data_IF_369145391386
#
_entry.id   IF_369145391386
#
_cell.length_a   1.000
_cell.length_b   1.000
_cell.length_c   1.000
_cell.angle_alpha   90.00
_cell.angle_beta   90.00
_cell.angle_gamma   90.00
#
_symmetry.space_group_name_H-M   'P 1'
#
loop_
_entity.id
_entity.type
_entity.pdbx_description
1 polymer ?
#
# COMPACT_ATOMS: atom_id res chain seq x y z
N UNK A 1 14.79 -41.48 36.82
CA UNK A 1 13.98 -40.01 36.20
C UNK A 1 14.02 -39.00 37.05
N UNK A 2 14.80 -37.38 36.52
CA UNK A 2 15.30 -36.86 37.01
C UNK A 2 14.24 -35.84 37.46
N UNK A 3 13.88 -34.86 38.25
CA UNK A 3 12.93 -34.91 39.01
C UNK A 3 12.35 -33.13 38.11
N UNK A 4 11.06 -32.42 37.91
CA UNK A 4 10.74 -31.95 37.53
C UNK A 4 10.11 -30.20 38.28
N UNK A 5 10.77 -29.69 38.81
CA UNK A 5 11.22 -28.98 39.70
C UNK A 5 11.54 -27.34 39.97
N UNK A 6 12.86 -27.34 38.24
CA UNK A 6 13.28 -26.04 38.45
C UNK A 6 13.41 -25.86 36.89
N UNK A 7 12.06 -24.83 36.85
CA UNK A 7 11.60 -23.61 35.55
C UNK A 7 11.51 -22.63 36.29
N UNK A 8 12.15 -21.73 36.07
CA UNK A 8 12.00 -20.24 36.97
C UNK A 8 10.86 -19.54 36.76
N UNK A 9 9.99 -19.45 38.29
CA UNK A 9 8.74 -18.80 37.93
C UNK A 9 9.60 -17.34 38.39
N UNK A 10 9.96 -16.40 37.16
CA UNK A 10 10.08 -14.73 37.45
C UNK A 10 8.12 -14.33 38.38
N UNK A 11 8.47 -13.65 39.11
CA UNK A 11 7.51 -12.66 39.81
C UNK A 11 6.62 -12.40 39.16
N UNK A 12 5.09 -12.47 38.79
CA UNK A 12 4.10 -12.11 37.85
C UNK A 12 4.58 -10.22 37.95
N UNK A 13 5.31 -9.73 39.27
CA UNK A 13 5.22 -8.46 39.52
C UNK A 13 6.23 -8.18 38.43
N UNK A 14 7.48 -8.72 38.01
CA UNK A 14 8.61 -8.05 37.30
C UNK A 14 7.66 -7.96 35.95
N UNK A 15 7.36 -9.12 35.15
CA UNK A 15 6.22 -9.17 33.96
C UNK A 15 5.11 -7.61 33.66
N UNK A 16 4.57 -7.34 34.79
CA UNK A 16 3.63 -6.56 34.91
C UNK A 16 4.37 -5.18 34.95
N UNK A 17 5.39 -5.03 35.70
CA UNK A 17 5.96 -4.02 36.16
C UNK A 17 6.63 -3.61 34.38
N UNK A 18 7.33 -4.49 33.64
CA UNK A 18 7.83 -4.48 32.22
C UNK A 18 6.87 -4.00 31.55
N UNK A 19 5.53 -4.84 31.38
CA UNK A 19 4.43 -4.52 31.07
C UNK A 19 3.63 -2.51 30.38
N UNK A 20 4.00 -2.21 31.70
CA UNK A 20 3.69 -0.92 32.64
C UNK A 20 4.54 -0.03 32.47
N UNK A 21 5.90 -0.50 32.17
CA UNK A 21 7.15 0.84 31.56
C UNK A 21 6.64 0.65 30.05
N UNK A 22 6.74 -0.38 29.55
CA UNK A 22 6.20 -0.52 27.70
C UNK A 22 4.85 0.24 27.14
N UNK A 23 3.92 0.41 28.06
CA UNK A 23 2.82 0.94 27.89
C UNK A 23 2.95 2.46 28.35
N UNK A 24 3.55 3.07 29.15
CA UNK A 24 4.09 4.28 29.71
C UNK A 24 5.32 4.94 28.50
N UNK A 25 5.86 4.32 27.81
CA UNK A 25 7.42 4.52 26.57
C UNK A 25 5.85 4.87 25.78
N UNK A 26 5.13 3.72 25.22
CA UNK A 26 4.45 4.05 24.14
C UNK A 26 3.36 5.28 24.15
N UNK A 27 2.72 5.55 25.16
CA UNK A 27 2.07 6.94 25.49
C UNK A 27 2.97 7.85 25.75
N UNK A 28 4.08 7.68 26.13
CA UNK A 28 4.89 9.34 25.81
C UNK A 28 5.67 9.07 24.17
N UNK A 29 5.63 8.47 23.32
CA UNK A 29 6.09 8.41 22.10
C UNK A 29 4.20 8.83 21.16
N UNK A 30 3.70 8.88 21.25
CA UNK A 30 2.36 8.84 20.84
C UNK A 30 2.23 10.29 20.90
N UNK A 31 2.88 10.87 22.41
CA UNK A 31 2.13 12.57 22.77
C UNK A 31 3.19 13.13 22.07
N UNK A 32 4.98 12.13 21.75
CA UNK A 32 5.45 13.34 21.18
C UNK A 32 4.81 13.41 20.15
N UNK A 33 4.63 12.21 19.69
CA UNK A 33 4.36 12.25 17.37
C UNK A 33 3.07 13.14 17.91
N UNK A 34 2.12 13.20 18.32
CA UNK A 34 1.05 14.43 18.28
C UNK A 34 2.02 15.93 18.68
N UNK A 35 2.80 16.23 19.70
CA UNK A 35 3.38 17.51 19.98
C UNK A 35 4.39 18.14 18.53
N UNK A 36 4.60 16.83 17.94
CA UNK A 36 5.25 17.13 16.85
C UNK A 36 4.39 18.11 15.78
N UNK A 37 3.65 16.93 15.26
CA UNK A 37 2.52 16.73 14.66
C UNK A 37 1.92 18.72 14.55
N UNK A 38 1.56 19.24 16.03
CA UNK A 38 1.40 19.87 16.23
C UNK A 38 2.23 21.52 15.97
N UNK A 39 3.70 20.97 16.07
CA UNK A 39 4.72 21.76 15.85
C UNK A 39 4.87 22.07 14.64
N UNK A 40 4.55 21.04 13.66
CA UNK A 40 4.75 21.04 12.48
C UNK A 40 3.05 21.99 11.71
N UNK A 41 2.67 22.33 12.32
CA UNK A 41 1.46 22.76 11.93
C UNK A 41 1.34 24.36 11.79
N UNK A 42 2.22 24.71 12.72
CA UNK A 42 2.65 25.85 13.27
C UNK A 42 4.06 26.19 12.53
N UNK A 43 4.08 26.52 11.44
CA UNK A 43 5.08 27.30 10.90
C UNK A 43 5.42 28.37 10.71
N UNK A 44 6.33 29.17 10.68
CA UNK A 44 6.18 30.60 10.81
C UNK A 44 5.59 31.57 9.72
N UNK A 45 4.71 32.49 10.14
CA UNK A 45 3.63 33.38 8.91
C UNK A 45 4.80 34.40 8.30
N UNK A 46 5.61 33.93 7.36
CA UNK A 46 5.56 34.55 6.32
C UNK A 46 4.81 34.80 5.18
N UNK A 47 3.88 34.99 5.08
CA UNK A 47 2.99 35.85 3.75
C UNK A 47 4.35 35.37 2.33
N UNK A 48 4.28 34.55 1.95
CA UNK A 48 4.81 34.32 0.51
C UNK A 48 3.84 35.26 -0.64
N UNK A 49 4.14 35.90 -1.98
CA UNK A 49 3.76 36.19 -2.99
C UNK A 49 3.03 34.60 -3.61
N UNK A 50 1.91 34.54 -3.61
CA UNK A 50 0.83 33.15 -4.09
C UNK A 50 1.85 32.60 -5.01
N UNK A 51 2.19 31.65 -4.66
CA UNK A 51 3.04 30.62 -5.13
C UNK A 51 2.46 30.24 -6.66
N UNK A 52 3.25 30.46 -7.67
CA UNK A 52 2.25 30.33 -9.00
C UNK A 52 1.58 28.58 -9.26
N UNK A 53 0.10 28.76 -9.80
CA UNK A 53 -0.85 27.86 -9.54
C UNK A 53 -0.04 26.86 -10.53
N UNK A 54 -0.27 25.53 -10.44
CA UNK A 54 -0.11 24.23 -11.49
C UNK A 54 -1.06 24.91 -12.80
N UNK A 55 0.07 25.23 -13.72
CA UNK A 55 -1.18 25.60 -15.62
C UNK A 55 -1.13 24.46 -15.99
N UNK A 56 0.06 23.18 -15.59
CA UNK A 56 -0.26 21.98 -16.94
C UNK A 56 -0.95 20.86 -16.03
N UNK A 57 -1.51 20.15 -16.65
CA UNK A 57 -1.94 18.61 -16.64
C UNK A 57 -0.92 17.75 -15.75
N UNK A 58 -0.85 17.20 -14.66
CA UNK A 58 -0.33 16.09 -14.41
C UNK A 58 0.21 15.49 -15.15
N UNK A 59 1.48 14.46 -15.06
CA UNK A 59 1.49 13.53 -15.69
C UNK A 59 0.85 12.11 -15.68
N UNK A 60 0.53 11.49 -16.44
CA UNK A 60 -0.63 10.11 -16.31
C UNK A 60 0.02 9.64 -15.40
N UNK A 61 -0.87 8.44 -14.47
CA UNK A 61 0.12 7.57 -13.24
C UNK A 61 0.54 6.81 -13.58
N UNK A 62 0.05 6.02 -15.11
CA UNK A 62 0.97 4.94 -15.70
C UNK A 62 2.83 5.08 -15.78
N UNK A 63 3.33 6.53 -16.12
CA UNK A 63 4.55 7.02 -15.95
C UNK A 63 4.96 6.85 -14.84
N UNK A 64 4.31 7.05 -13.85
CA UNK A 64 5.16 6.17 -12.14
C UNK A 64 5.74 4.75 -11.82
N UNK A 65 5.15 4.09 -13.04
CA UNK A 65 5.50 2.82 -12.44
C UNK A 65 6.49 1.92 -13.11
N UNK A 66 7.98 1.99 -12.78
CA UNK A 66 8.68 1.36 -13.31
C UNK A 66 9.70 0.28 -12.29
N UNK A 67 9.09 -0.61 -11.42
CA UNK A 67 9.76 -1.56 -10.82
C UNK A 67 9.41 -2.82 -10.84
N UNK A 68 10.09 -3.76 -11.84
CA UNK A 68 10.12 -4.81 -11.84
C UNK A 68 10.05 -6.00 -10.12
N UNK A 69 9.83 -7.02 -10.50
CA UNK A 69 9.74 -8.05 -9.43
C UNK A 69 11.20 -7.38 -8.57
N UNK A 70 10.92 -6.93 -6.95
CA UNK A 70 11.51 -6.74 -6.37
C UNK A 70 12.25 -7.95 -5.63
N UNK A 71 12.83 -8.77 -5.90
CA UNK A 71 12.96 -10.34 -5.37
C UNK A 71 14.82 -10.07 -5.48
N UNK A 72 15.55 -10.46 -4.93
CA UNK A 72 16.95 -10.86 -5.09
C UNK A 72 17.51 -12.36 -5.57
N UNK A 73 18.36 -12.14 -6.44
CA UNK A 73 18.82 -12.89 -6.66
C UNK A 73 18.60 -14.65 -5.26
N UNK A 74 18.95 -14.23 -4.29
CA UNK A 74 19.30 -15.46 -3.26
C UNK A 74 17.83 -15.03 -2.57
N UNK A 75 16.85 -14.68 -3.13
CA UNK A 75 15.39 -14.86 -2.53
C UNK A 75 14.50 -15.69 -3.57
N UNK A 76 15.20 -15.57 -4.87
CA UNK A 76 14.65 -16.06 -5.89
C UNK A 76 15.30 -18.02 -6.04
N UNK A 77 16.50 -17.92 -5.37
CA UNK A 77 17.15 -19.07 -4.95
C UNK A 77 16.04 -20.06 -4.19
N UNK A 78 15.80 -19.36 -2.90
CA UNK A 78 15.53 -20.03 -1.53
C UNK A 78 14.17 -20.27 -2.06
N UNK A 79 13.04 -19.56 -3.37
CA UNK A 79 11.63 -19.88 -3.88
C UNK A 79 11.92 -21.01 -4.25
N UNK A 80 13.03 -21.05 -5.57
CA UNK A 80 12.85 -22.19 -5.98
C UNK A 80 13.17 -23.48 -5.75
N UNK A 81 14.63 -23.50 -4.43
CA UNK A 81 15.17 -24.92 -3.63
C UNK A 81 13.61 -25.41 -2.95
N UNK A 82 12.82 -24.75 -2.52
CA UNK A 82 11.58 -24.97 -1.35
C UNK A 82 10.26 -25.43 -2.60
N UNK A 83 10.13 -25.03 -3.87
CA UNK A 83 9.62 -24.85 -4.47
C UNK A 83 8.73 -26.21 -5.16
N UNK A 84 9.80 -27.74 -5.11
CA UNK A 84 9.34 -29.03 -5.00
C UNK A 84 8.23 -29.32 -3.78
N UNK A 85 8.82 -28.88 -2.35
CA UNK A 85 7.91 -29.29 -1.34
C UNK A 85 6.77 -28.23 -1.46
N UNK A 86 6.81 -26.93 -1.73
CA UNK A 86 5.76 -26.17 -1.62
C UNK A 86 4.74 -26.25 -2.34
N UNK A 87 5.06 -26.78 -3.76
CA UNK A 87 4.30 -26.86 -4.82
C UNK A 87 3.89 -28.75 -4.74
N UNK A 88 3.19 -29.18 -3.84
CA UNK A 88 2.85 -30.98 -3.26
C UNK A 88 1.57 -30.40 -2.52
N UNK A 89 0.87 -31.82 -3.03
CA UNK A 89 -0.62 -32.41 -2.92
C UNK A 89 -0.41 -31.86 -0.90
N UNK A 90 -0.11 -32.58 -0.42
CA UNK A 90 0.35 -32.02 0.97
C UNK A 90 0.52 -30.88 1.43
N UNK A 91 1.55 -30.05 0.67
CA UNK A 91 1.48 -28.37 1.43
C UNK A 91 -0.32 -27.65 0.66
N UNK A 92 -0.40 -28.33 -0.17
CA UNK A 92 -1.95 -27.85 -0.45
C UNK A 92 -3.20 -28.05 0.32
N UNK A 93 -2.64 -29.43 1.12
CA UNK A 93 -3.85 -29.70 2.01
C UNK A 93 -3.77 -29.01 3.49
N UNK A 94 -2.33 -28.76 3.99
CA UNK A 94 -1.73 -27.70 4.94
C UNK A 94 -2.34 -26.02 5.08
N UNK A 95 -2.34 -25.52 3.28
CA UNK A 95 -2.77 -24.44 3.47
C UNK A 95 -4.21 -24.09 3.49
N UNK A 96 -4.97 -24.82 3.07
CA UNK A 96 -6.39 -25.01 2.99
C UNK A 96 -6.99 -25.26 4.61
N UNK A 97 -6.34 -26.36 5.24
CA UNK A 97 -6.91 -26.62 6.68
C UNK A 97 -6.41 -25.37 7.38
N UNK A 98 -5.08 -24.56 7.43
CA UNK A 98 -5.34 -23.23 7.67
C UNK A 98 -5.82 -22.67 7.29
N UNK A 99 -5.77 -22.34 6.22
CA UNK A 99 -6.92 -20.69 5.52
C UNK A 99 -8.38 -21.35 6.39
N UNK A 100 -8.89 -22.20 6.88
CA UNK A 100 -10.09 -22.69 7.01
C UNK A 100 -10.24 -22.48 8.49
N UNK A 101 -9.27 -22.48 9.25
CA UNK A 101 -9.05 -22.67 11.13
C UNK A 101 -9.10 -20.87 10.70
N UNK A 102 -8.06 -20.38 10.12
CA UNK A 102 -8.50 -18.56 10.28
C UNK A 102 -9.36 -18.35 9.99
N UNK A 103 -10.45 -18.58 8.60
CA UNK A 103 -11.44 -17.54 8.04
C UNK A 103 -12.21 -18.88 7.65
N UNK A 104 -13.02 -19.22 8.31
CA UNK A 104 -14.12 -20.53 8.23
C UNK A 104 -15.14 -20.18 7.17
N UNK A 105 -15.38 -18.93 6.91
CA UNK A 105 -16.12 -18.25 6.41
C UNK A 105 -15.83 -18.16 4.90
N UNK A 106 -14.87 -18.41 4.57
CA UNK A 106 -14.44 -18.44 3.07
C UNK A 106 -14.48 -19.50 2.65
N UNK A 107 -14.83 -20.68 3.25
CA UNK A 107 -15.40 -22.02 2.53
C UNK A 107 -16.02 -21.80 1.52
N UNK A 108 -17.04 -21.01 1.37
CA UNK A 108 -18.55 -20.63 0.56
C UNK A 108 -17.87 -19.98 -0.66
N UNK A 109 -16.61 -19.59 -0.95
CA UNK A 109 -16.19 -19.09 -1.79
C UNK A 109 -15.23 -20.31 -3.02
N UNK A 110 -15.16 -21.55 -2.37
CA UNK A 110 -14.53 -22.68 -2.36
C UNK A 110 -15.70 -23.61 -3.30
N UNK A 111 -15.19 -24.21 -4.06
CA UNK A 111 -16.17 -25.06 -4.70
C UNK A 111 -15.48 -26.30 -4.15
N UNK A 112 -15.31 -27.54 -5.01
CA UNK A 112 -14.45 -28.66 -4.58
C UNK A 112 -13.17 -28.61 -3.88
N UNK A 113 -12.83 -28.96 -2.46
CA UNK A 113 -11.36 -28.12 -2.15
C UNK A 113 -10.34 -29.16 -3.03
N UNK A 114 -10.33 -30.73 -2.84
CA UNK A 114 -9.51 -31.28 -3.98
C UNK A 114 -9.26 -31.02 -5.21
N UNK A 115 -10.11 -29.89 -6.06
CA UNK A 115 -10.03 -29.33 -7.39
C UNK A 115 -9.38 -28.02 -7.01
N UNK A 116 -9.34 -27.30 -5.92
CA UNK A 116 -8.79 -25.70 -5.91
C UNK A 116 -7.31 -26.32 -5.15
N UNK A 117 -7.26 -27.30 -4.18
CA UNK A 117 -5.68 -27.87 -4.23
C UNK A 117 -5.06 -28.33 -5.47
N UNK A 118 -5.63 -29.17 -6.31
CA UNK A 118 -4.56 -28.89 -7.88
C UNK A 118 -4.17 -27.96 -8.43
N UNK A 119 -4.97 -26.84 -8.18
CA UNK A 119 -5.16 -25.61 -9.41
C UNK A 119 -3.97 -24.60 -8.32
N UNK A 120 -3.84 -25.00 -7.14
CA UNK A 120 -3.26 -23.83 -6.07
C UNK A 120 -1.39 -24.46 -6.25
N UNK A 121 -1.46 -25.96 -6.10
CA UNK A 121 0.24 -26.76 -6.75
C UNK A 121 -0.14 -26.26 -8.34
N UNK A 122 -0.55 -25.93 -8.92
CA UNK A 122 -0.20 -25.98 -10.74
C UNK A 122 0.17 -24.61 -10.56
N UNK A 123 -0.73 -23.50 -10.02
CA UNK A 123 -0.64 -21.82 -10.35
C UNK A 123 0.86 -22.07 -9.04
N UNK A 124 1.39 -22.61 -8.33
CA UNK A 124 2.77 -22.57 -7.72
C UNK A 124 3.74 -23.09 -8.63
N UNK A 125 3.88 -24.26 -8.79
CA UNK A 125 4.65 -24.60 -10.16
C UNK A 125 4.96 -23.50 -11.19
N UNK A 126 3.65 -22.76 -11.56
CA UNK A 126 3.61 -21.64 -12.83
C UNK A 126 4.55 -20.80 -12.56
N UNK A 127 4.65 -19.59 -11.21
CA UNK A 127 5.29 -19.24 -10.35
C UNK A 127 6.44 -19.44 -10.15
N UNK A 128 7.23 -20.40 -9.88
CA UNK A 128 8.36 -21.25 -9.89
C UNK A 128 9.38 -21.13 -11.14
N UNK A 129 8.01 -21.36 -12.39
CA UNK A 129 8.83 -21.95 -13.75
C UNK A 129 9.11 -20.40 -13.98
N UNK A 130 8.52 -19.16 -13.90
CA UNK A 130 8.04 -17.85 -14.00
C UNK A 130 9.31 -16.75 -13.05
N UNK A 131 9.67 -17.37 -12.21
CA UNK A 131 11.06 -16.47 -11.19
C UNK A 131 11.66 -15.85 -11.94
N UNK A 132 12.15 -16.75 -12.74
CA UNK A 132 13.84 -15.88 -14.07
C UNK A 132 12.94 -14.82 -14.85
N UNK A 133 11.64 -14.64 -15.31
CA UNK A 133 11.20 -13.60 -15.75
C UNK A 133 9.83 -13.00 -14.93
N UNK A 134 10.84 -11.75 -14.80
CA UNK A 134 9.78 -10.74 -14.03
C UNK A 134 8.62 -10.03 -15.04
N UNK A 135 9.18 -9.86 -16.34
CA UNK A 135 8.22 -9.22 -17.09
C UNK A 135 6.48 -10.11 -17.09
N UNK A 136 6.88 -11.15 -17.62
CA UNK A 136 6.15 -12.57 -17.46
C UNK A 136 5.20 -12.94 -16.55
N UNK A 137 5.87 -12.78 -15.00
CA UNK A 137 5.07 -13.35 -14.19
C UNK A 137 4.36 -12.03 -13.28
N UNK A 138 4.91 -10.58 -13.26
CA UNK A 138 4.02 -9.50 -13.09
C UNK A 138 2.77 -9.53 -14.68
N UNK A 139 2.82 -9.81 -15.51
CA UNK A 139 1.63 -9.49 -16.23
C UNK A 139 0.38 -10.62 -16.08
N UNK A 140 1.20 -11.89 -15.46
CA UNK A 140 -0.07 -13.23 -15.10
C UNK A 140 -0.36 -12.80 -13.90
N UNK A 141 0.23 -12.16 -12.93
CA UNK A 141 -0.38 -11.98 -11.41
C UNK A 141 -1.53 -10.71 -11.83
N UNK A 142 -1.20 -9.62 -12.68
CA UNK A 142 -2.13 -8.68 -12.85
C UNK A 142 -3.58 -9.20 -13.50
N UNK A 143 -3.56 -9.94 -14.52
CA UNK A 143 -4.46 -10.93 -15.68
C UNK A 143 -5.21 -11.94 -14.20
N UNK A 144 -4.67 -12.31 -13.23
CA UNK A 144 -4.87 -13.20 -12.41
C UNK A 144 -5.82 -12.62 -11.54
N UNK A 145 -5.34 -11.33 -10.96
CA UNK A 145 -6.16 -10.57 -10.48
C UNK A 145 -7.08 -9.92 -10.50
N UNK A 146 -7.46 -9.78 -12.12
CA UNK A 146 -8.45 -9.38 -12.68
C UNK A 146 -9.65 -10.60 -12.95
N UNK A 147 -9.06 -12.05 -13.43
CA UNK A 147 -9.83 -12.26 -12.40
C UNK A 147 -10.49 -13.25 -11.71
N UNK A 148 -9.66 -13.01 -10.33
CA UNK A 148 -10.33 -13.19 -9.23
C UNK A 148 -11.24 -11.96 -8.55
N UNK A 149 -11.57 -10.94 -8.87
CA UNK A 149 -12.30 -10.52 -8.61
C UNK A 149 -13.44 -10.63 -9.36
N UNK A 150 -13.61 -11.76 -10.68
CA UNK A 150 -15.10 -12.29 -10.58
C UNK A 150 -15.26 -13.40 -9.98
N UNK A 151 -14.13 -14.03 -9.11
CA UNK A 151 -14.25 -15.30 -8.46
C UNK A 151 -15.05 -14.40 -6.89
N UNK A 152 -15.18 -13.64 -6.63
CA UNK A 152 -15.51 -12.89 -5.16
C UNK A 152 -14.62 -12.62 -4.29
N UNK A 153 -13.52 -13.03 -4.89
CA UNK A 153 -11.93 -12.47 -4.24
C UNK A 153 -11.71 -11.16 -3.59
N UNK A 154 -11.81 -10.61 -2.87
CA UNK A 154 -11.62 -9.44 -1.88
C UNK A 154 -9.98 -8.66 -1.34
N UNK A 155 -9.72 -7.67 -1.36
CA UNK A 155 -8.67 -7.55 -0.37
C UNK A 155 -8.20 -7.25 0.71
N UNK A 156 -9.24 -7.54 1.40
CA UNK A 156 -9.28 -8.11 2.99
C UNK A 156 -9.14 -9.73 3.35
N UNK A 157 -9.38 -10.59 1.93
CA UNK A 157 -9.20 -12.07 2.25
C UNK A 157 -7.79 -12.00 2.37
N UNK A 158 -6.68 -11.02 1.94
CA UNK A 158 -5.30 -11.58 1.96
C UNK A 158 -4.42 -11.62 2.81
N UNK A 159 -5.35 -10.88 3.85
CA UNK A 159 -4.71 -11.66 5.72
C UNK A 159 -4.69 -12.80 5.84
N UNK A 160 -5.83 -13.50 5.52
CA UNK A 160 -5.98 -14.76 5.86
C UNK A 160 -5.10 -16.01 4.94
N UNK A 161 -5.13 -15.28 3.89
CA UNK A 161 -4.45 -16.12 3.22
C UNK A 161 -3.08 -16.01 3.11
N UNK A 162 -2.22 -15.16 3.17
CA UNK A 162 -1.03 -15.37 3.72
C UNK A 162 -0.76 -15.56 5.32
N UNK A 163 -1.08 -15.58 5.74
CA UNK A 163 -0.96 -16.22 7.00
C UNK A 163 -0.98 -17.41 6.86
N UNK A 164 -1.89 -18.32 6.58
CA UNK A 164 -2.25 -19.46 6.00
C UNK A 164 -0.88 -19.83 5.25
N UNK A 165 -0.68 -19.05 4.44
CA UNK A 165 0.30 -19.70 3.39
C UNK A 165 1.71 -19.35 3.80
N UNK A 166 2.19 -18.39 4.57
CA UNK A 166 3.18 -18.77 5.26
C UNK A 166 3.64 -19.74 6.50
N UNK A 167 2.38 -19.90 7.23
CA UNK A 167 1.92 -20.99 8.22
C UNK A 167 2.26 -22.35 7.45
N UNK A 168 1.50 -22.63 6.01
CA UNK A 168 1.90 -23.73 5.22
C UNK A 168 3.50 -23.93 4.89
N UNK A 169 4.12 -22.66 4.29
CA UNK A 169 5.53 -22.61 4.26
C UNK A 169 6.00 -23.23 5.31
N UNK A 170 6.17 -22.60 6.60
CA UNK A 170 6.68 -23.21 7.41
C UNK A 170 7.17 -24.60 8.10
N UNK A 171 5.55 -24.70 8.13
CA UNK A 171 5.24 -26.57 8.44
C UNK A 171 6.25 -27.16 7.76
N UNK A 172 6.45 -26.80 6.07
CA UNK A 172 6.97 -28.24 4.99
C UNK A 172 7.75 -27.75 5.09
N UNK A 173 8.45 -26.41 4.94
CA UNK A 173 10.19 -26.04 5.34
C UNK A 173 10.43 -27.03 6.51
N UNK A 174 10.06 -27.33 7.90
CA UNK A 174 10.40 -27.82 8.85
C UNK A 174 10.34 -29.63 8.64
N UNK A 175 9.39 -29.51 8.03
CA UNK A 175 9.56 -31.17 8.13
C UNK A 175 10.18 -31.72 6.50
N UNK A 176 10.53 -30.73 6.16
CA UNK A 176 11.92 -31.30 5.08
C UNK A 176 12.75 -31.25 5.54
N UNK A 177 13.01 -30.48 6.77
CA UNK A 177 14.73 -30.54 7.56
C UNK A 177 14.48 -31.42 8.66
N UNK A 178 13.56 -31.85 8.77
CA UNK A 178 13.62 -33.53 9.85
C UNK A 178 13.76 -34.31 9.34
N UNK A 179 13.25 -34.84 8.17
CA UNK A 179 13.05 -36.14 7.10
C UNK A 179 14.47 -35.72 6.64
N UNK A 180 15.13 -35.25 6.05
CA UNK A 180 16.69 -34.75 5.77
C UNK A 180 17.69 -35.39 6.78
N UNK A 181 17.52 -34.76 8.16
CA UNK A 181 18.24 -34.99 9.14
C UNK A 181 18.39 -36.54 9.76
N UNK A 182 16.88 -36.74 9.81
CA UNK A 182 16.70 -38.65 9.85
C UNK A 182 17.39 -39.24 8.69
N UNK A 183 17.35 -39.00 7.35
CA UNK A 183 17.68 -39.20 6.19
C UNK A 183 19.51 -39.48 6.46
N UNK A 184 20.24 -38.25 6.73
CA UNK A 184 21.70 -38.23 7.18
C UNK A 184 21.90 -39.20 8.40
N UNK A 185 21.23 -39.28 9.55
CA UNK A 185 21.45 -40.07 10.57
C UNK A 185 21.34 -41.95 9.86
N UNK A 186 20.84 -41.80 9.05
CA UNK A 186 20.14 -43.16 8.88
C UNK A 186 20.96 -44.04 8.12
N UNK A 187 21.44 -43.29 6.82
CA UNK A 187 22.33 -43.30 5.48
C UNK A 187 23.39 -42.98 5.49
N UNK A 188 23.95 -41.75 6.29
CA UNK A 188 25.01 -41.34 6.49
C UNK A 188 24.90 -39.73 5.68
N UNK A 189 25.47 -39.05 5.71
CA UNK A 189 25.89 -37.51 4.46
C UNK A 189 25.79 -37.70 3.08
N UNK A 190 25.32 -37.44 2.14
CA UNK A 190 25.10 -37.30 0.55
C UNK A 190 26.42 -37.22 0.77
N UNK A 191 26.67 -38.40 -0.81
CA UNK A 191 27.99 -38.04 -1.51
C UNK A 191 28.28 -36.82 -2.01
N UNK A 192 28.98 -36.26 -2.30
CA UNK A 192 29.30 -34.54 -3.29
C UNK A 192 29.05 -34.46 -4.13
N UNK A 193 29.21 -35.19 -5.00
CA UNK A 193 28.72 -35.06 -6.86
C UNK A 193 27.11 -35.12 -7.24
N UNK A 194 25.97 -34.70 -6.35
CA UNK A 194 24.90 -34.83 -6.50
C UNK A 194 23.86 -33.30 -6.17
N UNK A 195 24.78 -32.88 -4.90
CA UNK A 195 23.94 -31.88 -4.00
C UNK A 195 24.46 -30.40 -4.73
N UNK A 196 22.94 -29.40 -5.36
CA UNK A 196 23.50 -28.42 -5.12
C UNK A 196 24.39 -27.91 -4.35
N UNK A 197 25.51 -26.80 -4.29
CA UNK A 197 26.35 -26.31 -3.51
C UNK A 197 25.78 -25.58 -2.39
N UNK A 198 24.54 -25.09 -2.43
CA UNK A 198 23.91 -24.14 -1.09
C UNK A 198 23.11 -25.27 -0.21
N UNK A 199 23.20 -26.50 -0.71
CA UNK A 199 22.55 -27.52 0.14
C UNK A 199 23.78 -28.39 1.37
N UNK A 200 25.10 -27.86 0.71
CA UNK A 200 26.16 -28.85 1.45
C UNK A 200 26.80 -28.16 2.99
N UNK A 201 26.65 -26.85 2.73
CA UNK A 201 27.20 -26.34 4.01
C UNK A 201 25.99 -25.76 5.07
N UNK A 202 26.34 -26.24 6.53
CA UNK A 202 25.52 -25.91 7.59
C UNK A 202 24.96 -24.62 7.78
N UNK A 203 24.06 -24.06 7.15
CA UNK A 203 23.39 -22.99 7.09
C UNK A 203 22.53 -23.26 8.55
N UNK A 204 23.04 -22.45 9.60
CA UNK A 204 22.04 -22.81 10.46
C UNK A 204 20.51 -23.09 10.51
N UNK A 205 20.38 -24.17 10.90
CA UNK A 205 18.66 -24.76 10.76
C UNK A 205 17.74 -23.42 11.01
N UNK A 206 17.85 -23.12 11.42
CA UNK A 206 17.12 -21.43 12.29
C UNK A 206 16.97 -20.49 10.85
N UNK A 207 18.58 -19.98 10.79
CA UNK A 207 18.39 -19.03 9.65
C UNK A 207 17.79 -19.63 8.26
N UNK A 208 18.00 -20.91 7.96
CA UNK A 208 17.19 -21.09 6.43
C UNK A 208 15.90 -21.21 6.89
N UNK A 209 15.57 -21.62 8.24
CA UNK A 209 13.98 -21.35 8.04
C UNK A 209 13.19 -20.22 8.00
N UNK A 210 14.08 -19.13 8.57
CA UNK A 210 13.60 -17.89 8.82
C UNK A 210 13.89 -17.30 7.29
N UNK A 211 14.53 -18.01 6.43
CA UNK A 211 15.19 -17.36 5.34
C UNK A 211 14.25 -17.35 3.84
N UNK A 212 13.87 -18.94 4.24
CA UNK A 212 12.69 -19.34 3.07
C UNK A 212 11.21 -18.67 3.52
N UNK A 213 11.06 -18.43 4.82
CA UNK A 213 9.78 -17.63 4.97
C UNK A 213 9.61 -16.55 4.54
N UNK A 214 10.66 -15.34 5.07
CA UNK A 214 10.77 -13.91 4.32
C UNK A 214 11.55 -14.04 3.17
N UNK A 215 11.85 -15.18 2.48
CA UNK A 215 11.33 -15.00 0.86
C UNK A 215 10.53 -15.10 0.24
N UNK A 216 9.50 -16.07 0.82
CA UNK A 216 7.88 -16.25 0.32
C UNK A 216 6.70 -15.32 0.90
N UNK A 217 7.01 -14.94 1.79
CA UNK A 217 6.49 -13.28 2.15
C UNK A 217 6.86 -12.06 1.53
N UNK A 218 8.30 -11.58 0.79
CA UNK A 218 8.25 -11.05 -0.21
C UNK A 218 7.53 -11.38 -1.51
N UNK A 219 7.40 -12.27 -2.04
CA UNK A 219 6.60 -12.57 -3.09
C UNK A 219 5.23 -12.41 -2.52
N UNK A 220 4.51 -13.04 -1.75
CA UNK A 220 3.64 -12.47 -1.53
C UNK A 220 2.97 -10.95 -1.29
N UNK A 221 3.85 -10.28 -1.01
CA UNK A 221 3.69 -8.82 -1.00
C UNK A 221 3.99 -8.69 -2.79
N UNK A 222 4.57 -8.80 -3.72
CA UNK A 222 4.74 -8.98 -4.73
C UNK A 222 3.57 -9.57 -5.62
N UNK A 223 2.94 -10.39 -5.20
CA UNK A 223 1.13 -10.82 -5.60
C UNK A 223 0.24 -9.99 -4.87
N UNK A 224 0.62 -9.22 -3.98
CA UNK A 224 -0.56 -8.33 -3.76
C UNK A 224 -0.47 -7.14 -3.95
N UNK A 225 1.12 -6.69 -4.61
CA UNK A 225 1.21 -5.62 -5.31
C UNK A 225 0.79 -5.42 -6.34
N UNK A 226 0.47 -6.69 -7.34
CA UNK A 226 0.28 -6.58 -8.55
C UNK A 226 -0.98 -6.78 -9.04
N UNK A 227 -1.63 -7.93 -8.30
CA UNK A 227 -2.92 -7.95 -7.99
C UNK A 227 -4.00 -6.76 -7.34
N UNK A 228 -3.36 -6.12 -6.25
CA UNK A 228 -4.16 -5.45 -5.59
C UNK A 228 -4.91 -4.03 -6.04
N UNK A 229 -4.29 -3.75 -7.04
CA UNK A 229 -4.81 -2.64 -7.91
C UNK A 229 -5.76 -2.70 -9.05
N UNK A 230 -6.13 -3.81 -9.57
CA UNK A 230 -7.58 -4.35 -10.14
C UNK A 230 -8.54 -4.27 -8.89
N UNK A 231 -8.39 -5.34 -7.44
CA UNK A 231 -9.35 -5.95 -6.69
C UNK A 231 -9.87 -4.59 -5.82
N UNK A 232 -8.96 -3.45 -5.44
CA UNK A 232 -9.27 -2.38 -4.96
C UNK A 232 -10.17 -1.54 -5.81
N UNK A 233 -10.05 -1.78 -6.82
CA UNK A 233 -11.50 -0.58 -7.88
C UNK A 233 -12.25 -2.05 -7.62
N UNK A 234 -12.37 -2.80 -7.92
CA UNK A 234 -13.97 -3.91 -8.03
C UNK A 234 -14.38 -3.85 -6.20
N UNK A 235 -13.81 -3.11 -5.10
CA UNK A 235 -14.73 -3.59 -3.94
C UNK A 235 -16.04 -2.62 -3.62
N UNK A 236 -16.51 -2.83 -3.18
CA UNK A 236 -17.71 -2.42 -2.55
C UNK A 236 -17.14 -1.44 -1.47
N UNK A 237 -17.91 -0.49 -0.77
CA UNK A 237 -17.56 0.53 0.03
C UNK A 237 -17.51 -0.10 1.29
N UNK A 238 -18.12 -0.66 1.44
CA UNK A 238 -18.53 -1.74 2.82
C UNK A 238 -17.25 -2.76 3.17
N UNK A 239 -16.80 -4.05 2.05
CA UNK A 239 -15.68 -4.06 2.15
C UNK A 239 -14.22 -3.05 2.16
N UNK A 240 -14.48 -2.28 1.34
CA UNK A 240 -12.87 -1.39 1.38
C UNK A 240 -12.66 -1.05 2.85
N UNK A 241 -14.15 -0.56 3.62
CA UNK A 241 -14.35 -0.11 4.91
C UNK A 241 -13.24 -1.06 5.68
N UNK A 242 -14.18 -2.84 5.80
CA UNK A 242 -13.42 -3.71 6.43
C UNK A 242 -12.25 -3.69 6.16
N UNK A 243 -11.46 -3.76 5.02
CA UNK A 243 -9.79 -3.90 5.07
C UNK A 243 -9.15 -2.78 5.49
N UNK A 244 -9.75 -1.53 5.59
CA UNK A 244 -8.96 -0.39 6.44
C UNK A 244 -9.32 -0.31 7.90
N UNK A 245 -10.12 -1.69 8.25
CA UNK A 245 -10.05 -1.82 9.86
C UNK A 245 -9.83 -3.00 10.19
N UNK A 246 -8.93 -4.24 9.41
CA UNK A 246 -8.82 -4.85 9.89
C UNK A 246 -7.34 -5.55 9.84
N UNK A 247 -6.64 -4.32 10.29
CA UNK A 247 -5.20 -4.77 10.32
C UNK A 247 -4.35 -5.00 9.45
N UNK A 248 -4.73 -4.96 7.81
CA UNK A 248 -4.20 -5.25 6.92
C UNK A 248 -3.34 -3.79 6.80
N UNK A 249 -2.01 -4.11 6.08
CA UNK A 249 -0.80 -2.84 6.26
C UNK A 249 -1.50 -2.07 4.84
N UNK A 250 -2.07 -2.63 3.74
CA UNK A 250 -2.58 -2.11 2.57
C UNK A 250 -4.15 -2.78 2.23
N UNK A 251 -5.20 -1.80 1.92
CA UNK A 251 -5.15 -0.32 1.77
C UNK A 251 -4.64 0.50 3.01
N UNK A 252 -4.27 1.85 2.62
CA UNK A 252 -3.35 2.48 4.05
C UNK A 252 -4.26 3.91 3.86
N UNK A 253 -3.64 4.72 4.42
CA UNK A 253 -3.70 6.67 4.19
C UNK A 253 -3.75 7.29 3.16
N UNK A 254 -2.24 6.66 2.37
CA UNK A 254 -2.11 7.27 1.06
C UNK A 254 -3.12 6.73 0.07
N UNK A 255 -3.76 5.80 -0.26
CA UNK A 255 -4.59 4.98 -0.78
C UNK A 255 -5.74 5.55 -0.79
N UNK A 256 -6.54 5.94 0.72
CA UNK A 256 -7.81 6.24 0.84
C UNK A 256 -7.66 7.75 0.52
N UNK A 257 -6.41 8.70 0.81
CA UNK A 257 -6.14 9.82 0.32
C UNK A 257 -6.48 10.29 -0.69
N UNK A 258 -6.02 9.43 -1.96
CA UNK A 258 -6.36 9.51 -3.26
C UNK A 258 -7.80 9.07 -3.37
N UNK A 259 -8.56 7.99 -3.06
CA UNK A 259 -9.77 7.60 -3.55
C UNK A 259 -10.27 8.87 -2.85
N UNK A 260 -10.47 9.53 -1.26
CA UNK A 260 -11.08 10.82 -1.27
C UNK A 260 -11.02 11.57 -2.11
N UNK A 261 -9.71 11.61 -2.24
CA UNK A 261 -9.70 12.84 -4.13
C UNK A 261 -10.07 12.75 -4.94
N UNK A 262 -10.09 11.34 -5.74
CA UNK A 262 -11.29 10.90 -6.35
C UNK A 262 -12.79 11.53 -6.12
N UNK A 263 -13.21 11.14 -4.74
CA UNK A 263 -14.13 11.64 -4.64
C UNK A 263 -14.62 12.54 -4.92
N UNK A 264 -13.36 13.96 -4.52
CA UNK A 264 -13.47 15.29 -4.54
C UNK A 264 -13.98 15.73 -5.64
N UNK A 265 -12.95 15.61 -6.57
CA UNK A 265 -12.95 15.75 -8.05
C UNK A 265 -13.90 15.25 -8.43
N UNK A 266 -14.78 14.21 -8.54
CA UNK A 266 -16.30 13.88 -9.09
C UNK A 266 -17.46 14.67 -8.71
N UNK A 267 -17.02 15.01 -7.53
CA UNK A 267 -18.10 15.94 -6.66
C UNK A 267 -18.17 17.27 -7.23
N UNK A 268 -17.01 17.72 -7.79
CA UNK A 268 -16.85 19.28 -8.30
C UNK A 268 -17.61 18.81 -9.83
N UNK A 269 -16.92 17.85 -10.67
CA UNK A 269 -17.59 17.37 -11.70
C UNK A 269 -19.19 17.73 -11.79
N UNK A 270 -19.53 16.73 -10.89
CA UNK A 270 -21.30 16.51 -10.73
C UNK A 270 -21.49 18.33 -10.67
N UNK A 271 -21.07 19.13 -9.82
CA UNK A 271 -21.50 20.67 -9.79
C UNK A 271 -21.33 21.48 -11.42
N UNK A 272 -20.19 20.93 -11.98
CA UNK A 272 -20.17 21.37 -13.23
C UNK A 272 -21.51 20.91 -14.15
N UNK A 273 -21.78 19.55 -14.12
CA UNK A 273 -22.92 18.96 -14.85
C UNK A 273 -24.19 19.78 -14.61
N UNK A 274 -24.46 20.40 -13.14
CA UNK A 274 -25.68 20.86 -12.37
C UNK A 274 -25.75 22.34 -12.87
N UNK A 275 -24.43 22.49 -13.40
CA UNK A 275 -24.20 24.25 -13.97
C UNK A 275 -24.69 24.70 -15.30
N UNK A 276 -26.16 25.04 -15.37
CA UNK A 276 -26.68 25.35 -16.44
C UNK A 276 -25.99 26.94 -16.87
N UNK A 277 -25.21 26.60 -17.85
CA UNK A 277 -24.96 28.03 -18.30
C UNK A 277 -26.18 28.60 -19.24
N UNK A 278 -26.49 29.73 -19.39
CA UNK A 278 -27.56 30.44 -19.90
C UNK A 278 -27.89 30.23 -21.55
N UNK A 279 -26.86 29.81 -22.04
CA UNK A 279 -26.99 29.58 -23.54
C UNK A 279 -26.13 28.73 -23.79
N UNK A 280 -26.77 27.50 -24.90
CA UNK A 280 -25.73 26.79 -25.34
C UNK A 280 -24.95 26.95 -26.02
N UNK A 281 -23.57 26.79 -26.28
CA UNK A 281 -22.64 27.36 -27.13
C UNK A 281 -21.98 28.66 -26.88
N UNK A 282 -22.13 28.96 -25.91
CA UNK A 282 -21.87 30.01 -25.09
C UNK A 282 -19.85 29.76 -24.59
N UNK A 283 -18.95 30.67 -24.76
CA UNK A 283 -17.52 30.64 -24.10
C UNK A 283 -17.99 30.03 -22.81
N UNK A 284 -18.63 30.12 -21.69
CA UNK A 284 -18.78 30.00 -20.81
C UNK A 284 -19.04 28.66 -20.52
N UNK A 285 -20.26 28.19 -21.40
CA UNK A 285 -20.69 26.97 -21.41
C UNK A 285 -19.48 26.08 -21.98
N UNK A 286 -18.53 26.63 -22.77
CA UNK A 286 -17.30 25.46 -23.31
C UNK A 286 -16.34 25.55 -22.19
N UNK A 287 -16.08 26.27 -20.84
CA UNK A 287 -15.44 26.22 -20.44
C UNK A 287 -15.88 25.57 -19.09
N UNK A 288 -17.04 25.35 -18.62
CA UNK A 288 -17.73 24.80 -17.62
C UNK A 288 -17.28 22.85 -18.44
N UNK A 289 -17.79 22.76 -19.13
CA UNK A 289 -17.76 21.75 -20.06
C UNK A 289 -16.07 21.21 -19.88
N UNK A 290 -15.06 22.08 -20.24
CA UNK A 290 -13.86 20.91 -20.45
C UNK A 290 -13.34 21.06 -19.06
N UNK A 291 -13.81 22.13 -17.64
CA UNK A 291 -13.76 22.03 -16.20
C UNK A 291 -14.13 20.67 -15.94
N UNK A 292 -15.45 20.06 -16.26
CA UNK A 292 -16.19 18.95 -16.07
C UNK A 292 -15.27 17.82 -16.29
N UNK A 293 -14.88 17.88 -17.72
CA UNK A 293 -14.58 16.66 -18.48
C UNK A 293 -12.58 16.31 -17.86
N UNK A 294 -12.29 17.71 -17.44
CA UNK A 294 -11.08 17.35 -16.25
C UNK A 294 -10.83 17.13 -15.62
N UNK A 295 -11.90 17.44 -14.50
CA UNK A 295 -12.41 16.81 -13.18
C UNK A 295 -12.68 15.43 -13.26
N UNK A 296 -12.96 14.97 -14.24
CA UNK A 296 -13.54 13.52 -14.47
C UNK A 296 -12.37 13.15 -14.49
N UNK A 297 -11.36 13.39 -15.43
CA UNK A 297 -10.03 12.62 -15.78
C UNK A 297 -9.09 12.76 -14.02
N UNK A 298 -9.55 13.65 -13.68
CA UNK A 298 -8.56 13.85 -12.28
C UNK A 298 -9.06 12.79 -11.44
N UNK A 299 -10.27 12.42 -11.09
CA UNK A 299 -11.29 11.56 -10.44
C UNK A 299 -10.33 10.28 -11.13
N UNK A 300 -10.27 10.16 -12.37
CA UNK A 300 -10.06 8.80 -12.66
C UNK A 300 -8.52 8.20 -12.61
N UNK A 301 -7.55 9.48 -12.81
CA UNK A 301 -6.66 9.69 -12.60
C UNK A 301 -6.29 9.51 -10.72
N UNK A 302 -7.03 9.85 -9.82
CA UNK A 302 -6.75 9.44 -8.73
C UNK A 302 -6.74 8.47 -8.08
N UNK A 303 -8.04 7.66 -8.38
CA UNK A 303 -8.73 6.36 -8.50
C UNK A 303 -7.35 5.21 -9.19
N UNK A 304 -6.68 5.63 -10.16
CA UNK A 304 -5.52 4.88 -10.45
C UNK A 304 -4.11 5.08 -9.92
N UNK A 305 -3.91 6.47 -9.20
CA UNK A 305 -2.88 6.23 -8.11
C UNK A 305 -3.18 5.76 -6.51
N UNK A 306 -4.73 5.64 -6.49
CA UNK A 306 -4.96 4.68 -5.37
C UNK A 306 -4.14 3.12 -5.59
N UNK A 307 -4.54 2.95 -6.52
CA UNK A 307 -4.24 1.60 -6.95
C UNK A 307 -2.34 1.63 -6.88
N UNK A 308 -1.73 2.18 -7.68
CA UNK A 308 -0.30 2.56 -7.46
C UNK A 308 0.15 2.64 -6.14
N UNK A 309 -0.31 3.71 -5.12
CA UNK A 309 -0.28 3.63 -3.69
C UNK A 309 -0.06 2.60 -3.03
N UNK A 310 -1.04 1.63 -2.92
CA UNK A 310 -1.25 0.15 -2.42
C UNK A 310 0.18 -0.45 -2.59
N UNK A 311 0.18 -0.27 -4.91
CA UNK A 311 1.20 -1.71 -5.30
C UNK A 311 3.03 -1.12 -4.67
N UNK A 312 3.26 0.71 -4.24
CA UNK A 312 4.42 0.73 -4.28
C UNK A 312 4.54 0.49 -2.66
N UNK A 313 3.68 0.80 -1.55
CA UNK A 313 4.01 -0.01 -0.56
C UNK A 313 4.09 -1.28 -0.77
N UNK A 314 3.87 -2.71 -1.12
CA UNK A 314 3.77 -3.78 -1.37
C UNK A 314 4.98 -4.02 -2.13
N UNK A 315 5.66 -3.19 -2.83
CA UNK A 315 7.31 -2.97 -3.29
C UNK A 315 8.24 -2.75 -2.21
N UNK A 316 7.78 -1.67 -1.54
CA UNK A 316 8.74 -1.27 -0.05
C UNK A 316 8.89 -2.61 0.57
N UNK A 317 7.71 -3.18 1.30
CA UNK A 317 7.38 -4.01 1.98
C UNK A 317 8.07 -5.53 1.36
N UNK A 318 8.02 -5.99 -0.01
CA UNK A 318 9.33 -6.90 -0.46
C UNK A 318 10.24 -6.72 -0.47
N UNK A 319 10.45 -5.74 -0.71
CA UNK A 319 12.31 -5.28 -0.65
C UNK A 319 12.95 -5.55 1.05
N UNK A 320 11.71 -4.99 2.22
CA UNK A 320 12.06 -5.09 3.67
C UNK A 320 12.00 -6.51 3.74
N UNK A 321 11.21 -7.43 3.53
CA UNK A 321 10.56 -8.95 3.44
C UNK A 321 11.43 -10.03 3.45
N UNK A 322 12.72 -9.27 2.05
CA UNK A 322 13.69 -10.47 1.82
C UNK A 322 14.50 -10.78 3.04
N UNK A 323 15.08 -12.08 3.13
CA UNK A 323 15.83 -12.64 3.88
C UNK A 323 17.28 -11.57 3.89
N UNK A 324 18.22 -11.82 5.20
CA UNK A 324 19.21 -10.91 5.22
C UNK A 324 20.09 -11.52 4.30
N UNK A 325 20.55 -11.00 3.55
CA UNK A 325 21.34 -11.79 1.84
C UNK A 325 22.90 -11.75 2.58
N UNK A 326 23.78 -12.55 2.31
CA UNK A 326 25.06 -12.28 2.17
C UNK A 326 26.34 -11.08 2.17
N UNK A 327 24.99 -10.55 1.24
CA UNK A 327 25.28 -8.83 0.93
C UNK A 327 24.44 -7.90 1.54
N UNK A 328 24.71 -7.58 2.65
CA UNK A 328 23.72 -6.45 3.24
C UNK A 328 23.04 -4.87 2.28
N UNK A 329 24.38 -4.95 1.22
CA UNK A 329 23.86 -3.78 0.28
C UNK A 329 22.80 -3.83 -0.43
N UNK A 330 22.46 -5.03 -1.10
CA UNK A 330 21.52 -5.28 -2.38
C UNK A 330 20.34 -5.14 -1.71
N UNK A 331 20.19 -5.44 -0.52
CA UNK A 331 18.59 -5.64 0.21
C UNK A 331 18.37 -3.79 0.32
N UNK A 332 19.17 -3.07 0.93
CA UNK A 332 19.32 -1.61 1.20
C UNK A 332 18.90 -0.63 0.14
N UNK A 333 19.69 -0.95 -1.26
CA UNK A 333 19.64 -0.92 -2.43
C UNK A 333 18.59 -0.63 -2.80
N UNK A 334 17.63 -2.05 -2.85
CA UNK A 334 16.17 -2.72 -3.08
C UNK A 334 15.06 -1.57 -2.54
N UNK A 335 15.62 -1.50 -0.92
CA UNK A 335 14.28 -0.93 -0.30
C UNK A 335 14.95 0.81 -0.78
N UNK A 336 15.78 1.20 -0.77
CA UNK A 336 16.21 2.14 -1.36
C UNK A 336 15.39 2.77 -2.85
N UNK A 337 15.20 2.14 -3.87
CA UNK A 337 14.86 2.15 -5.44
C UNK A 337 13.37 2.10 -4.64
N UNK A 338 12.97 0.97 -4.36
CA UNK A 338 11.44 0.70 -3.70
C UNK A 338 10.94 2.24 -2.85
N UNK A 339 11.64 3.06 -2.23
CA UNK A 339 11.36 3.94 -1.65
C UNK A 339 10.67 5.10 -2.76
N UNK A 340 12.05 5.14 -3.29
CA UNK A 340 11.45 6.07 -4.75
C UNK A 340 9.91 5.77 -5.06
N UNK A 341 9.38 4.79 -5.54
CA UNK A 341 8.02 4.95 -5.89
C UNK A 341 7.33 5.32 -4.84
N UNK A 342 7.45 5.10 -3.63
CA UNK A 342 6.64 5.53 -2.79
C UNK A 342 6.54 6.44 -1.99
N UNK A 343 7.86 7.28 -2.31
CA UNK A 343 7.46 9.03 -2.26
C UNK A 343 6.83 9.45 -3.26
N UNK A 344 7.04 9.19 -4.70
CA UNK A 344 6.69 9.65 -5.76
C UNK A 344 5.21 10.13 -6.56
N UNK A 345 4.57 8.09 -6.27
CA UNK A 345 3.16 8.26 -6.20
C UNK A 345 2.35 9.23 -4.96
N UNK A 346 2.33 9.49 -3.81
CA UNK A 346 1.62 10.67 -2.90
C UNK A 346 2.49 12.14 -3.41
N UNK A 347 3.12 12.07 -4.40
CA UNK A 347 3.72 13.25 -4.71
C UNK A 347 2.79 13.78 -6.07
N UNK A 348 2.67 12.75 -6.64
CA UNK A 348 1.59 13.17 -7.96
C UNK A 348 0.23 12.83 -7.58
N UNK A 349 -0.06 12.22 -6.54
CA UNK A 349 -1.41 12.85 -6.00
C UNK A 349 -1.73 13.95 -5.64
N UNK A 350 -0.67 14.24 -4.66
CA UNK A 350 -0.92 15.71 -4.28
C UNK A 350 -0.77 16.82 -5.50
N UNK A 351 -0.41 16.50 -6.71
CA UNK A 351 -0.34 17.31 -7.98
C UNK A 351 -1.57 17.33 -8.30
N UNK A 352 -2.68 16.15 -8.67
CA UNK A 352 -3.51 15.76 -9.00
C UNK A 352 -4.32 16.56 -8.33
N UNK A 353 -5.02 16.32 -7.07
CA UNK A 353 -5.71 17.27 -6.00
C UNK A 353 -4.83 18.95 -6.31
N UNK A 354 -3.99 19.29 -6.54
CA UNK A 354 -3.61 20.94 -6.78
C UNK A 354 -4.35 21.14 -8.08
N UNK A 355 -4.40 20.51 -8.89
CA UNK A 355 -4.41 20.49 -10.60
C UNK A 355 -6.16 20.88 -10.01
N UNK A 356 -6.97 19.84 -9.34
CA UNK A 356 -8.56 19.75 -9.50
C UNK A 356 -8.83 20.82 -8.75
N UNK A 357 -7.92 21.33 -7.51
CA UNK A 357 -8.43 22.60 -6.60
C UNK A 357 -7.96 24.26 -7.81
N UNK A 358 -7.10 23.95 -8.62
CA UNK A 358 -7.04 25.04 -9.49
C UNK A 358 -8.50 25.20 -10.44
N UNK A 359 -8.63 23.80 -11.04
CA UNK A 359 -10.20 24.10 -11.72
C UNK A 359 -11.09 24.47 -10.66
N UNK A 360 -11.11 23.79 -9.68
CA UNK A 360 -12.61 24.09 -8.67
C UNK A 360 -12.27 25.73 -8.78
N UNK A 361 -11.38 26.64 -8.68
CA UNK A 361 -11.26 28.20 -8.79
C UNK A 361 -11.66 28.90 -9.43
N UNK A 362 -11.92 28.11 -10.77
CA UNK A 362 -12.52 28.43 -11.90
C UNK A 362 -13.56 28.39 -12.26
N UNK A 363 -14.09 27.19 -11.75
CA UNK A 363 -15.08 27.24 -11.86
C UNK A 363 -16.53 27.18 -10.82
N UNK A 364 -16.38 27.45 -9.59
CA UNK A 364 -17.55 28.00 -8.37
C UNK A 364 -17.86 28.83 -8.31
N UNK A 365 -17.07 29.68 -9.23
CA UNK A 365 -17.55 31.61 -9.52
C UNK A 365 -18.78 31.14 -10.39
N UNK A 366 -19.05 30.22 -11.37
CA UNK A 366 -19.84 29.93 -12.11
C UNK A 366 -21.22 28.78 -11.96
N UNK A 367 -20.65 28.14 -10.44
CA UNK A 367 -21.54 26.74 -9.91
C UNK A 367 -23.19 27.04 -10.22
N UNK A 368 -23.42 26.39 -10.04
CA UNK A 368 -25.41 26.75 -10.34
C UNK A 368 -25.46 26.73 -8.04
N UNK A 369 -26.26 27.25 -8.05
CA UNK A 369 -27.00 27.63 -6.86
C UNK A 369 -26.90 26.46 -5.71
N UNK A 370 -27.29 25.37 -6.81
CA UNK A 370 -28.37 23.67 -6.30
C UNK A 370 -26.62 23.07 -5.81
N UNK A 371 -25.53 23.35 -6.63
CA UNK A 371 -24.37 22.22 -6.65
C UNK A 371 -23.28 22.84 -5.93
N UNK A 372 -23.19 24.46 -5.00
CA UNK A 372 -22.31 24.72 -4.69
C UNK A 372 -21.72 24.13 -2.81
N UNK A 373 -22.81 23.62 -2.40
CA UNK A 373 -22.48 22.42 -1.52
C UNK A 373 -21.69 21.43 -2.18
N UNK A 374 -22.15 20.62 -2.92
CA UNK A 374 -21.49 19.61 -3.16
C UNK A 374 -19.78 19.99 -3.80
N UNK A 375 -20.18 21.34 -4.59
CA UNK A 375 -18.54 21.87 -4.72
C UNK A 375 -17.85 21.68 -3.52
N UNK A 376 -18.25 22.63 -2.52
CA UNK A 376 -17.68 22.81 -1.27
C UNK A 376 -17.32 21.48 -0.31
N UNK A 377 -17.90 20.52 -0.42
CA UNK A 377 -17.59 19.06 -0.06
C UNK A 377 -16.17 18.64 -1.09
N UNK A 378 -16.69 18.98 -2.24
CA UNK A 378 -15.36 18.67 -2.91
C UNK A 378 -14.34 18.92 -3.13
N UNK A 379 -13.99 20.47 -2.77
CA UNK A 379 -12.65 21.29 -2.18
C UNK A 379 -12.16 20.16 -0.58
N UNK A 380 -13.18 20.16 0.22
CA UNK A 380 -12.62 19.80 1.37
C UNK A 380 -11.96 18.37 1.27
N UNK A 381 -12.45 18.04 0.37
CA UNK A 381 -11.83 16.13 0.22
C UNK A 381 -10.76 16.11 -0.81
N UNK A 382 -10.14 17.22 -1.54
CA UNK A 382 -9.63 17.53 -2.56
C UNK A 382 -7.97 18.11 -1.32
N UNK A 383 -8.58 18.87 -0.94
CA UNK A 383 -7.51 19.73 0.39
C UNK A 383 -6.91 18.25 1.26
N UNK A 384 -8.24 17.66 2.04
CA UNK A 384 -8.01 16.47 2.75
C UNK A 384 -6.74 15.16 2.24
N UNK A 385 -6.98 15.22 0.87
CA UNK A 385 -6.15 14.18 0.20
C UNK A 385 -4.86 14.96 -0.34
N UNK A 386 -4.96 15.94 -0.72
CA UNK A 386 -3.27 16.80 -1.18
C UNK A 386 -2.35 17.09 0.25
N UNK A 387 -2.93 17.27 1.31
CA UNK A 387 -2.37 17.09 2.46
C UNK A 387 -1.66 15.99 3.45
N UNK A 388 -2.85 15.21 2.88
CA UNK A 388 -2.40 13.91 3.24
C UNK A 388 -1.11 13.15 2.01
N UNK A 389 -1.24 13.40 1.01
CA UNK A 389 -0.38 13.46 0.34
C UNK A 389 1.11 13.01 0.06
N UNK A 390 1.14 15.01 0.02
CA UNK A 390 2.00 15.45 0.58
C UNK A 390 3.12 14.99 1.84
N UNK A 391 1.89 14.91 2.94
CA UNK A 391 2.97 14.33 4.21
C UNK A 391 3.26 12.74 4.16
N UNK A 392 2.47 12.00 3.20
CA UNK A 392 3.22 10.58 2.66
C UNK A 392 4.51 10.35 1.73
N UNK A 393 4.52 11.90 1.18
CA UNK A 393 5.45 11.96 0.62
C UNK A 393 6.83 12.13 1.70
N UNK A 394 6.12 12.97 2.22
CA UNK A 394 7.58 13.32 3.61
C UNK A 394 8.32 12.18 3.97
N UNK A 395 7.23 11.67 4.43
CA UNK A 395 7.27 10.42 5.43
C UNK A 395 8.34 8.96 4.48
N UNK A 396 8.13 9.33 3.72
CA UNK A 396 9.00 8.16 2.87
C UNK A 396 10.08 9.24 2.23
N UNK A 397 9.93 10.01 1.94
CA UNK A 397 11.90 11.02 1.52
C UNK A 397 12.47 11.21 3.38
N UNK A 398 11.83 11.10 4.41
CA UNK A 398 12.18 10.57 5.87
C UNK A 398 12.71 9.62 5.78
N UNK A 399 12.85 8.78 5.35
CA UNK A 399 12.84 7.19 5.62
C UNK A 399 14.66 7.19 5.58
N UNK A 400 15.26 6.41 6.70
CA UNK A 400 16.96 6.37 6.69
C UNK A 400 17.54 6.05 5.56
N UNK A 401 16.82 4.93 4.55
CA UNK A 401 17.39 4.68 3.32
C UNK A 401 17.05 5.49 2.01
N UNK A 402 16.66 6.54 2.70
CA UNK A 402 16.23 7.62 1.26
C UNK A 402 16.72 9.07 1.32
N UNK A 403 17.89 8.74 2.83
CA UNK A 403 18.58 10.17 3.23
C UNK A 403 19.35 10.58 2.03
N UNK A 404 20.27 9.44 1.74
CA UNK A 404 21.10 9.80 0.53
C UNK A 404 20.80 9.14 -0.80
N UNK A 405 19.66 9.48 -1.28
CA UNK A 405 19.53 9.49 -2.59
C UNK A 405 19.07 11.00 -3.29
N UNK A 406 19.47 10.10 -4.61
CA UNK A 406 19.95 11.71 -5.85
C UNK A 406 18.35 12.35 -5.75
N UNK A 407 17.28 11.93 -5.71
CA UNK A 407 15.68 12.34 -6.30
C UNK A 407 15.52 12.74 -4.69
N UNK A 408 15.65 12.97 -3.55
CA UNK A 408 14.88 13.18 -2.32
C UNK A 408 14.63 14.71 -2.31
N UNK A 409 16.08 15.40 -3.01
CA UNK A 409 15.83 16.80 -2.62
C UNK A 409 15.05 17.44 -3.52
N UNK A 410 14.89 16.93 -4.66
CA UNK A 410 13.93 17.29 -5.63
C UNK A 410 11.93 17.18 -5.31
N UNK A 411 11.83 15.73 -4.64
CA UNK A 411 10.73 15.24 -4.54
C UNK A 411 10.23 16.53 -2.90
N UNK A 412 11.12 16.54 -2.02
CA UNK A 412 10.72 17.41 -0.73
C UNK A 412 10.67 18.68 -1.19
N UNK A 413 11.30 19.29 -2.01
CA UNK A 413 10.85 20.60 -2.81
C UNK A 413 9.81 21.02 -3.70
N UNK A 414 9.44 20.06 -4.29
CA UNK A 414 7.77 20.11 -4.84
C UNK A 414 6.97 19.60 -4.15
N UNK A 415 7.15 18.92 -3.22
CA UNK A 415 5.94 18.66 -2.02
C UNK A 415 6.05 19.86 -1.01
N UNK A 416 6.58 20.71 -0.42
CA UNK A 416 6.81 21.98 -0.12
C UNK A 416 6.45 22.78 -0.66
N UNK A 417 6.38 22.90 -2.73
CA UNK A 417 5.47 24.09 -3.16
C UNK A 417 4.45 23.69 -2.90
N UNK A 418 4.03 22.48 -3.08
CA UNK A 418 2.68 21.81 -3.12
C UNK A 418 1.69 22.18 -2.14
N UNK A 419 2.60 22.20 -1.06
CA UNK A 419 1.93 22.63 0.03
C UNK A 419 1.25 23.88 0.43
N UNK A 420 2.44 24.70 -0.20
CA UNK A 420 2.36 26.04 -0.25
C UNK A 420 0.88 26.53 -0.91
N UNK A 421 0.90 26.15 -1.99
CA UNK A 421 -0.02 25.93 -3.42
C UNK A 421 -1.08 25.46 -2.62
N UNK A 422 -1.74 24.76 -2.10
CA UNK A 422 -2.53 23.96 -1.57
C UNK A 422 -3.35 24.57 -0.71
N UNK A 423 -2.48 25.56 0.34
CA UNK A 423 -2.97 26.15 1.57
C UNK A 423 -3.62 27.55 0.53
N UNK A 424 -3.00 27.73 0.22
CA UNK A 424 -3.33 28.68 -0.82
C UNK A 424 -4.56 28.99 -1.27
N UNK A 425 -4.52 28.01 -1.87
CA UNK A 425 -6.07 27.81 -2.81
C UNK A 425 -7.43 27.11 -1.74
N UNK A 426 -6.65 26.87 -0.73
CA UNK A 426 -7.67 26.34 0.12
C UNK A 426 -8.42 27.56 0.68
N UNK A 427 -7.60 28.73 1.02
CA UNK A 427 -8.15 30.08 1.67
C UNK A 427 -9.29 30.59 0.73
N UNK A 428 -8.47 30.95 -0.51
CA UNK A 428 -9.03 31.45 -1.83
C UNK A 428 -10.64 30.84 -2.29
N UNK A 429 -10.64 29.61 -1.97
CA UNK A 429 -11.80 28.63 -2.47
C UNK A 429 -13.09 28.78 -1.56
N UNK A 430 -12.33 28.70 0.05
CA UNK A 430 -13.10 28.94 1.31
C UNK A 430 -14.15 30.36 0.90
N UNK A 431 -13.06 31.28 0.81
CA UNK A 431 -14.03 32.66 0.53
C UNK A 431 -15.01 32.70 -0.67
N UNK A 432 -14.84 32.53 -1.38
CA UNK A 432 -15.73 31.89 -3.12
C UNK A 432 -17.06 30.67 -2.52
N UNK A 433 -16.92 29.89 -1.71
CA UNK A 433 -17.91 29.08 -0.94
C UNK A 433 -18.95 30.13 0.07
N UNK A 434 -17.90 30.67 0.90
CA UNK A 434 -18.93 31.31 1.27
C UNK A 434 -19.48 32.44 1.07
N UNK A 435 -19.14 33.24 0.06
CA UNK A 435 -19.60 34.11 -0.80
C UNK A 435 -20.83 33.55 -1.23
N UNK A 436 -21.01 31.99 -1.65
CA UNK A 436 -21.95 31.61 -2.76
C UNK A 436 -22.93 30.67 -1.88
N UNK A 437 -22.59 30.78 -0.70
CA UNK A 437 -23.41 30.32 0.30
C UNK A 437 -23.84 30.62 1.19
N UNK A 438 -23.86 32.02 1.54
CA UNK A 438 -23.70 32.55 2.38
C UNK A 438 -24.03 32.60 4.53
N UNK A 439 -22.82 31.34 3.93
CA UNK A 439 -22.49 30.61 5.33
C UNK A 439 -21.04 30.79 5.39
N UNK A 440 -20.49 31.60 6.19
CA UNK A 440 -19.37 31.62 6.62
C UNK A 440 -18.62 30.69 7.26
N UNK A 441 -17.63 30.19 6.31
CA UNK A 441 -16.38 29.08 6.88
C UNK A 441 -15.83 29.42 8.13
N UNK A 442 -15.67 30.18 8.83
CA UNK A 442 -15.30 30.65 10.29
C UNK A 442 -16.32 31.85 10.97
N UNK A 443 -17.37 31.58 10.94
CA UNK A 443 -18.69 31.74 11.57
C UNK A 443 -18.15 31.90 13.44
N UNK A 444 -18.27 32.92 13.92
CA UNK A 444 -17.55 32.96 15.50
C UNK A 444 -17.64 31.93 16.59
N UNK A 445 -18.70 30.93 15.71
CA UNK A 445 -18.12 29.37 16.48
C UNK A 445 -17.07 28.70 16.04
N UNK A 446 -15.88 28.81 16.99
CA UNK A 446 -14.80 28.42 16.57
C UNK A 446 -14.78 27.02 16.44
N UNK A 447 -13.31 26.30 15.62
CA UNK A 447 -13.67 25.32 14.99
C UNK A 447 -13.90 23.98 16.05
N UNK A 448 -14.93 23.58 15.64
CA UNK A 448 -15.51 22.03 15.35
C UNK A 448 -15.56 21.78 17.33
N UNK A 449 -16.30 22.65 18.01
CA UNK A 449 -16.58 22.44 19.45
C UNK A 449 -17.35 21.44 19.95
#
# INVERSE_FOLDING_TARGET
MPDASDVATLPLAIVVAAVVVAHQRWRRRQQQLLTSCARNLAGPALAPASPPLPTSTPPAPRAVRACALALTASSTALIGDSMPFIASAEAAKIFYDELFELAPELRQLFGCVSSQQRKLVGMLQWVGASLGDAPRLVEGLRALGARHVKYGSRLYHFCAIKAAFLRMVQIVDQQTLEARAESVAEHGPPSPAGAPAALAEPLDRHARLLGVSRAWEALLYVFIGEMGPAMLMAEDLAAFRRALANGLAAPAGGTCAALSGAQGAALLAMSAELTRAPVRGSAERARVDAARDALRAAAEALEALAGLDLAAYCTVMAAVRQPPLDCPSERTDAIARALYDAASVPLLVAEWAAHALCIARSLLPLAAQSGVGDAAAGVQLLLACARTAVRNCQLNTAARLALGSPWRAHLEARARELCRTVAALGVELAAVIDERTGVPSDSEAGPWR
#
